data_IF_632235412486
#
_entry.id   IF_632235412486
#
_cell.length_a   1.000
_cell.length_b   1.000
_cell.length_c   1.000
_cell.angle_alpha   90.00
_cell.angle_beta   90.00
_cell.angle_gamma   90.00
#
_symmetry.space_group_name_H-M   'P 1'
#
loop_
_entity.id
_entity.type
_entity.pdbx_description
1 polymer ?
#
# COMPACT_ATOMS: atom_id res chain seq x y z
N UNK A 1 12.71 -19.02 3.05
CA UNK A 1 13.65 -18.02 3.00
C UNK A 1 13.58 -17.17 4.16
N UNK A 2 14.96 -16.58 4.19
CA UNK A 2 15.22 -15.53 5.57
C UNK A 2 14.98 -14.12 5.21
N UNK A 3 14.39 -13.83 4.01
CA UNK A 3 13.89 -12.95 3.21
C UNK A 3 12.38 -13.70 2.72
N UNK A 4 11.02 -13.56 3.02
CA UNK A 4 9.93 -13.94 1.98
C UNK A 4 9.51 -12.66 1.48
N UNK A 5 8.88 -12.84 0.17
CA UNK A 5 8.60 -11.74 -0.53
C UNK A 5 7.76 -10.88 0.48
N UNK A 6 7.95 -9.51 0.82
CA UNK A 6 7.20 -8.54 1.14
C UNK A 6 6.18 -9.01 2.55
N UNK A 7 7.03 -9.59 3.25
CA UNK A 7 6.63 -10.99 4.09
C UNK A 7 7.61 -10.04 5.61
N UNK A 8 7.33 -9.87 6.52
CA UNK A 8 8.36 -10.05 7.66
C UNK A 8 8.18 -10.86 9.12
N UNK A 9 9.00 -11.77 9.03
CA UNK A 9 9.13 -12.71 10.11
C UNK A 9 8.21 -11.95 11.38
N UNK A 10 9.27 -11.50 12.08
CA UNK A 10 8.83 -10.43 13.51
C UNK A 10 7.35 -10.26 13.72
N UNK A 11 6.46 -10.12 12.12
CA UNK A 11 5.12 -9.98 12.08
C UNK A 11 4.08 -11.14 13.01
N UNK A 12 5.24 -12.16 13.71
CA UNK A 12 4.52 -13.36 14.10
C UNK A 12 3.90 -13.01 15.36
N UNK A 13 4.20 -11.31 16.22
CA UNK A 13 3.27 -10.54 17.52
C UNK A 13 2.12 -10.07 17.42
N UNK A 14 1.94 -9.95 16.09
CA UNK A 14 1.02 -9.16 15.35
C UNK A 14 -0.42 -9.92 15.47
N UNK A 15 -1.19 -8.69 14.95
CA UNK A 15 -3.03 -9.57 15.71
C UNK A 15 -3.09 -10.84 14.13
N UNK A 16 -3.86 -11.86 14.93
CA UNK A 16 -3.79 -13.23 14.02
C UNK A 16 -4.96 -12.81 12.88
N UNK A 17 -5.30 -13.29 11.63
CA UNK A 17 -6.32 -13.42 10.99
C UNK A 17 -6.12 -14.68 9.99
N UNK A 18 -7.74 -15.20 9.72
CA UNK A 18 -7.77 -16.13 8.97
C UNK A 18 -7.64 -15.77 7.62
N UNK A 19 -7.39 -16.46 6.36
CA UNK A 19 -7.15 -16.45 4.87
C UNK A 19 -8.59 -15.40 4.11
N UNK A 20 -9.94 -15.84 5.37
CA UNK A 20 -11.06 -14.81 4.21
C UNK A 20 -11.13 -13.73 4.70
N UNK A 21 -9.99 -12.92 5.53
CA UNK A 21 -9.56 -11.45 5.44
C UNK A 21 -8.89 -11.02 4.94
N UNK A 22 -8.20 -11.74 4.14
CA UNK A 22 -7.16 -11.63 3.37
C UNK A 22 -7.60 -11.80 2.07
N UNK A 23 -8.47 -12.39 1.70
CA UNK A 23 -9.21 -12.49 0.19
C UNK A 23 -10.37 -11.72 0.00
N UNK A 24 -10.82 -10.72 1.13
CA UNK A 24 -11.93 -10.12 0.77
C UNK A 24 -13.30 -10.58 1.60
N UNK A 25 -13.45 -11.81 1.82
CA UNK A 25 -14.56 -12.23 2.38
C UNK A 25 -15.06 -11.78 3.43
N UNK A 26 -14.12 -11.50 4.53
CA UNK A 26 -14.27 -10.79 5.88
C UNK A 26 -13.90 -9.44 5.51
N UNK A 27 -14.63 -8.16 5.35
CA UNK A 27 -14.22 -6.83 4.92
C UNK A 27 -13.46 -6.17 6.22
N UNK A 28 -14.28 -5.87 7.54
CA UNK A 28 -14.23 -5.12 8.86
C UNK A 28 -14.01 -5.84 9.82
N UNK A 29 -14.56 -6.93 10.32
CA UNK A 29 -14.78 -7.92 11.31
C UNK A 29 -15.53 -9.09 11.12
N UNK A 30 -15.54 -10.10 11.57
CA UNK A 30 -15.88 -11.41 11.56
C UNK A 30 -17.14 -11.64 11.31
N UNK A 31 -17.40 -10.36 12.09
CA UNK A 31 -19.78 -10.07 11.81
C UNK A 31 -19.97 -9.52 10.97
N UNK A 32 -18.70 -9.03 9.89
CA UNK A 32 -19.40 -8.55 8.71
C UNK A 32 -19.34 -9.11 7.54
N UNK A 33 -19.64 -10.93 7.50
CA UNK A 33 -19.70 -11.17 6.17
C UNK A 33 -20.43 -10.50 4.83
N UNK A 34 -19.95 -11.10 3.36
CA UNK A 34 -19.86 -11.24 2.30
C UNK A 34 -21.34 -11.29 2.04
N UNK A 35 -22.51 -10.50 1.30
CA UNK A 35 -23.54 -11.09 1.76
C UNK A 35 -23.46 -12.31 0.02
N UNK A 36 -22.58 -11.98 -1.15
CA UNK A 36 -22.33 -12.43 -2.18
C UNK A 36 -21.06 -12.95 -2.19
N UNK A 37 -20.35 -13.91 -1.55
CA UNK A 37 -18.82 -14.34 -1.36
C UNK A 37 -18.48 -14.87 -2.91
N UNK A 38 -17.41 -14.52 -2.91
CA UNK A 38 -16.68 -14.42 -4.43
C UNK A 38 -16.52 -16.23 -4.13
N UNK A 39 -15.91 -16.47 -2.93
CA UNK A 39 -15.48 -18.47 -2.85
C UNK A 39 -16.85 -19.32 -2.24
N UNK A 40 -16.33 -20.48 -2.38
CA UNK A 40 -17.17 -21.45 -1.63
C UNK A 40 -16.12 -22.20 -1.25
N UNK A 41 -16.69 -23.21 -0.38
CA UNK A 41 -16.22 -24.41 0.55
C UNK A 41 -14.90 -24.06 1.26
N UNK A 42 -13.63 -24.79 0.96
CA UNK A 42 -12.42 -24.51 1.23
C UNK A 42 -11.72 -22.86 0.91
N UNK A 43 -12.02 -22.61 -0.39
CA UNK A 43 -11.76 -21.45 -1.12
C UNK A 43 -11.86 -20.41 -0.17
N UNK A 44 -13.26 -20.21 0.85
CA UNK A 44 -13.41 -18.98 1.87
C UNK A 44 -12.17 -18.82 2.48
N UNK A 45 -11.83 -20.25 3.32
CA UNK A 45 -10.67 -20.00 4.45
C UNK A 45 -9.29 -20.82 3.97
N UNK A 46 -9.00 -20.57 2.68
CA UNK A 46 -7.36 -21.14 1.86
C UNK A 46 -7.28 -21.03 1.13
N UNK A 47 -5.82 -20.11 0.84
CA UNK A 47 -5.62 -19.63 -0.82
C UNK A 47 -4.14 -20.76 -0.81
N UNK A 48 -4.39 -20.77 -2.52
CA UNK A 48 -3.03 -21.59 -2.91
C UNK A 48 -2.02 -20.02 -2.54
N UNK A 49 -0.57 -20.31 -2.81
CA UNK A 49 0.07 -18.98 -2.66
C UNK A 49 0.57 -17.95 -3.20
N UNK A 50 0.19 -18.82 -4.86
CA UNK A 50 -0.01 -17.57 -6.25
C UNK A 50 -0.89 -16.62 -5.41
N UNK A 51 -2.19 -17.06 -5.02
CA UNK A 51 -3.52 -16.10 -4.87
C UNK A 51 -3.02 -15.45 -3.18
N UNK A 52 -2.66 -15.79 -2.28
CA UNK A 52 -1.63 -15.15 -1.00
C UNK A 52 -1.02 -14.17 -1.96
N UNK A 53 -0.10 -14.26 -2.12
CA UNK A 53 0.89 -13.22 -2.62
C UNK A 53 0.33 -12.41 -3.82
N UNK A 54 -0.91 -12.57 -4.47
CA UNK A 54 -1.70 -11.21 -4.71
C UNK A 54 -2.24 -10.20 -3.96
N UNK A 55 -3.20 -11.10 -3.21
CA UNK A 55 -3.67 -10.28 -1.91
C UNK A 55 -3.03 -9.85 -1.17
N UNK A 56 -1.66 -10.23 -0.74
CA UNK A 56 -0.76 -9.61 0.14
C UNK A 56 -0.67 -8.32 -0.45
N UNK A 57 -0.33 -8.09 -1.69
CA UNK A 57 -0.31 -6.60 -3.02
C UNK A 57 -1.51 -6.37 -2.38
N UNK A 58 -2.37 -6.01 -2.57
CA UNK A 58 -3.51 -5.25 -2.03
C UNK A 58 -3.69 -4.79 -0.68
N UNK A 59 -3.47 -5.90 0.20
CA UNK A 59 -3.72 -5.71 1.45
C UNK A 59 -2.52 -4.13 2.11
N UNK A 60 -1.27 -4.79 1.32
CA UNK A 60 -0.68 -3.50 1.67
C UNK A 60 -0.11 -2.27 0.71
N UNK A 61 -1.17 -2.20 -0.30
CA UNK A 61 -1.56 -1.05 -0.50
C UNK A 61 -2.94 -0.45 -0.85
N UNK A 62 -3.54 -1.38 -0.49
CA UNK A 62 -4.93 -0.30 -1.04
C UNK A 62 -5.78 -0.69 0.77
N UNK A 63 -5.70 -2.26 1.43
CA UNK A 63 -6.51 -2.05 2.53
C UNK A 63 -6.47 -0.92 3.30
N UNK A 64 -7.44 -0.34 3.81
CA UNK A 64 -8.11 0.28 5.09
C UNK A 64 -8.24 0.20 6.24
N UNK A 65 -8.77 -1.11 6.00
CA UNK A 65 -9.56 -1.78 7.82
C UNK A 65 -8.35 -2.53 8.43
N UNK A 66 -7.87 -1.37 9.21
CA UNK A 66 -6.64 -1.08 9.53
C UNK A 66 -6.28 -2.57 10.67
N UNK A 67 -5.25 -2.73 10.96
CA UNK A 67 -4.39 -2.90 12.27
C UNK A 67 -4.45 -2.35 12.99
N UNK A 68 -4.30 -1.96 13.91
CA UNK A 68 -3.83 -0.78 15.53
C UNK A 68 -2.72 -1.35 15.26
N UNK A 69 -1.77 -0.26 15.03
CA UNK A 69 -0.39 -0.24 15.08
C UNK A 69 0.11 -0.57 16.64
N UNK A 70 0.70 -1.35 17.08
CA UNK A 70 1.22 -1.73 18.51
C UNK A 70 2.63 -0.35 18.51
N UNK A 71 2.15 0.05 19.23
CA UNK A 71 3.35 1.44 19.48
C UNK A 71 2.83 2.48 20.10
N UNK A 72 3.27 2.75 21.37
CA UNK A 72 2.84 3.97 21.77
C UNK A 72 3.33 5.46 21.30
N UNK A 73 2.14 6.36 21.08
CA UNK A 73 2.39 7.67 20.50
C UNK A 73 2.93 7.49 18.96
N UNK A 74 2.44 6.37 18.09
CA UNK A 74 2.77 5.95 16.61
C UNK A 74 1.46 6.49 16.17
N UNK A 75 1.18 7.28 15.15
CA UNK A 75 -0.18 7.48 14.50
C UNK A 75 -0.51 5.79 13.36
N UNK A 76 -1.98 5.62 13.83
CA UNK A 76 -2.35 4.84 13.14
C UNK A 76 -2.58 4.58 11.70
N UNK A 77 -1.93 3.76 10.83
CA UNK A 77 -1.31 3.53 9.73
C UNK A 77 -2.70 2.88 8.66
N UNK A 78 -3.25 4.05 8.21
CA UNK A 78 -4.68 3.85 7.62
C UNK A 78 -4.05 2.63 6.01
N UNK A 79 -5.09 2.83 4.43
CA UNK A 79 -4.12 2.54 3.47
C UNK A 79 -2.65 2.54 3.49
N UNK A 80 -2.55 1.82 2.20
CA UNK A 80 -0.67 1.96 1.79
C UNK A 80 -0.77 3.02 0.79
N UNK A 81 0.29 3.60 0.45
CA UNK A 81 0.53 4.60 -0.37
C UNK A 81 -0.73 4.56 -1.08
N UNK A 82 -0.90 3.60 -2.46
CA UNK A 82 -2.24 3.64 -3.67
C UNK A 82 -2.96 3.70 -3.16
N UNK A 83 -3.67 3.71 -1.63
CA UNK A 83 -4.67 3.60 -1.23
C UNK A 83 -5.22 5.06 -0.78
N UNK A 84 -4.37 5.66 -0.57
CA UNK A 84 -4.37 7.01 -0.36
C UNK A 84 -4.29 8.06 -1.42
N UNK A 85 -4.19 7.74 -2.73
CA UNK A 85 -3.99 8.64 -4.11
C UNK A 85 -5.05 8.95 -4.94
N UNK A 86 -5.26 9.49 -5.39
CA UNK A 86 -6.24 9.95 -6.75
C UNK A 86 -5.12 9.21 -7.69
N UNK A 87 -5.20 7.80 -7.92
CA UNK A 87 -3.95 7.09 -9.20
C UNK A 87 -4.60 7.39 -10.81
N UNK A 88 -3.53 7.77 -11.33
CA UNK A 88 -3.74 8.00 -12.96
C UNK A 88 -3.29 7.24 -13.08
N UNK A 89 -3.57 6.72 -14.56
CA UNK A 89 -2.88 5.69 -15.43
C UNK A 89 -3.15 5.57 -16.67
N UNK A 90 -1.99 5.93 -17.50
CA UNK A 90 -2.13 6.20 -18.91
C UNK A 90 -2.63 4.34 -19.57
N UNK A 91 -3.82 4.48 -20.56
CA UNK A 91 -3.73 2.80 -20.57
C UNK A 91 -3.06 2.98 -22.15
N UNK A 92 -2.58 1.70 -22.46
CA UNK A 92 -1.99 1.45 -23.71
C UNK A 92 -2.90 0.49 -24.07
N UNK A 93 -2.82 0.06 -25.71
CA UNK A 93 -3.47 -1.20 -26.13
C UNK A 93 -3.18 -2.56 -25.73
N UNK A 94 -1.76 -2.71 -24.64
CA UNK A 94 -1.41 -3.87 -24.36
C UNK A 94 -0.29 -3.65 -23.13
N UNK A 95 -0.33 -4.30 -22.54
CA UNK A 95 0.39 -4.57 -20.94
C UNK A 95 1.82 -3.31 -21.04
N UNK A 96 2.92 -4.18 -22.17
CA UNK A 96 3.95 -3.25 -22.88
C UNK A 96 3.62 -2.01 -22.82
N UNK A 97 2.97 -1.08 -23.70
CA UNK A 97 2.40 0.44 -23.76
C UNK A 97 2.11 0.49 -22.54
N UNK A 98 1.19 0.33 -21.47
CA UNK A 98 0.83 0.51 -20.53
C UNK A 98 2.00 1.14 -19.61
N UNK A 99 2.83 -0.02 -19.38
CA UNK A 99 3.96 0.03 -18.65
C UNK A 99 4.76 1.27 -19.10
N UNK A 100 5.07 1.26 -20.56
CA UNK A 100 5.95 2.51 -21.43
C UNK A 100 5.47 3.80 -20.91
N UNK A 101 3.99 4.05 -20.86
CA UNK A 101 3.14 5.21 -20.80
C UNK A 101 3.64 5.72 -19.65
N UNK A 102 3.51 4.96 -18.69
CA UNK A 102 3.41 5.06 -17.04
C UNK A 102 5.14 5.17 -16.26
N UNK A 103 6.12 4.79 -17.11
CA UNK A 103 7.45 5.17 -16.70
C UNK A 103 7.80 5.90 -17.03
N UNK A 104 7.61 6.81 -15.48
CA UNK A 104 8.93 7.76 -15.14
C UNK A 104 10.20 7.75 -14.79
N UNK A 105 11.04 8.38 -15.60
CA UNK A 105 12.32 8.05 -15.64
C UNK A 105 12.80 9.59 -14.95
N UNK A 106 12.40 10.63 -14.70
CA UNK A 106 12.66 11.55 -14.88
C UNK A 106 12.02 12.03 -13.12
N UNK A 107 12.86 13.02 -12.19
CA UNK A 107 12.34 13.19 -10.68
C UNK A 107 11.34 14.35 -11.01
N UNK A 108 11.96 15.58 -11.58
CA UNK A 108 11.50 16.76 -11.82
C UNK A 108 11.50 17.63 -13.11
N UNK A 109 11.36 16.67 -14.17
CA UNK A 109 12.02 17.13 -15.82
C UNK A 109 13.00 17.12 -16.26
N UNK A 110 14.04 16.90 -14.95
CA UNK A 110 15.68 17.43 -15.52
C UNK A 110 16.59 16.46 -14.73
N UNK A 111 16.46 15.73 -13.22
CA UNK A 111 17.25 14.83 -13.01
C UNK A 111 16.75 12.98 -12.83
N UNK A 112 17.19 12.04 -13.08
CA UNK A 112 17.40 10.69 -13.14
C UNK A 112 17.04 10.47 -11.93
N UNK A 113 16.15 9.96 -11.27
CA UNK A 113 16.12 9.06 -9.80
C UNK A 113 16.79 8.40 -9.69
N UNK A 114 17.63 8.13 -8.46
CA UNK A 114 18.40 7.56 -8.31
C UNK A 114 18.50 5.79 -7.92
N UNK A 115 19.19 5.44 -7.71
CA UNK A 115 19.09 3.92 -7.69
C UNK A 115 17.52 3.27 -7.21
N UNK A 116 16.93 2.42 -7.97
CA UNK A 116 15.94 1.70 -7.41
C UNK A 116 15.87 0.85 -6.37
N UNK A 117 15.30 1.12 -5.18
CA UNK A 117 15.38 0.33 -4.06
C UNK A 117 13.88 -0.07 -3.38
N UNK A 118 13.64 -1.44 -3.74
CA UNK A 118 12.43 -1.88 -3.33
C UNK A 118 12.39 -2.07 -1.91
N UNK A 119 11.22 -1.70 -0.92
CA UNK A 119 11.21 -2.28 0.13
C UNK A 119 12.07 -3.46 0.81
N UNK A 120 11.80 -4.77 0.15
CA UNK A 120 13.00 -6.16 0.48
C UNK A 120 14.05 -6.04 0.22
N UNK A 121 14.90 -4.99 -0.32
CA UNK A 121 16.14 -4.61 -0.78
C UNK A 121 16.42 -4.24 0.73
N UNK A 122 15.90 -3.07 0.93
CA UNK A 122 15.90 -2.51 2.18
C UNK A 122 16.35 -3.37 3.55
N UNK A 123 17.21 -2.92 4.45
CA UNK A 123 17.45 -3.68 6.08
C UNK A 123 16.76 -3.56 6.77
N UNK A 124 16.35 -1.95 6.46
CA UNK A 124 14.87 -1.71 7.92
C UNK A 124 13.98 -2.54 8.41
N UNK A 125 13.24 -2.73 6.92
CA UNK A 125 11.91 -2.99 7.36
C UNK A 125 11.38 -4.38 8.14
N UNK A 126 12.82 -5.49 8.19
CA UNK A 126 13.05 -6.62 8.70
C UNK A 126 11.87 -6.56 10.33
N UNK A 127 12.19 -5.63 10.97
CA UNK A 127 11.87 -5.46 12.84
C UNK A 127 10.48 -5.33 12.52
N UNK A 128 9.44 -6.10 13.48
CA UNK A 128 8.53 -6.38 13.91
C UNK A 128 8.10 -4.61 14.71
N UNK A 129 9.02 -4.25 15.15
CA UNK A 129 8.26 -2.38 15.60
C UNK A 129 8.80 -1.83 14.59
N UNK A 130 7.79 -0.56 14.74
CA UNK A 130 7.81 0.43 13.56
C UNK A 130 8.53 1.76 14.54
N UNK A 131 9.46 2.15 14.01
CA UNK A 131 10.18 2.91 14.57
C UNK A 131 10.75 4.28 14.46
N UNK A 132 10.20 4.57 12.69
CA UNK A 132 10.38 5.75 12.17
C UNK A 132 9.03 5.96 11.05
N UNK A 133 8.92 6.98 10.70
CA UNK A 133 8.38 7.39 9.55
C UNK A 133 9.39 7.87 8.49
N UNK A 134 9.14 6.79 7.66
CA UNK A 134 10.06 6.63 6.06
C UNK A 134 9.59 7.55 5.43
N UNK A 135 10.71 8.52 4.53
CA UNK A 135 10.33 9.60 3.65
C UNK A 135 10.85 8.84 2.26
N UNK A 136 10.09 8.17 1.36
CA UNK A 136 10.49 7.62 -0.02
C UNK A 136 10.74 8.91 -0.71
N UNK A 137 11.97 8.52 -1.33
CA UNK A 137 12.63 9.34 -2.42
C UNK A 137 13.26 8.79 -3.79
N UNK A 138 12.80 7.77 -4.18
CA UNK A 138 12.34 7.48 -5.81
C UNK A 138 10.86 6.40 -5.44
N UNK A 139 10.17 6.24 -6.45
CA UNK A 139 8.82 5.70 -6.75
C UNK A 139 8.89 4.02 -6.55
N UNK A 140 10.19 3.30 -6.81
CA UNK A 140 10.27 2.06 -6.02
C UNK A 140 10.06 2.07 -4.24
N UNK A 141 10.81 2.43 -3.54
CA UNK A 141 10.42 2.69 -2.61
C UNK A 141 8.72 3.35 -2.19
N UNK A 142 8.34 4.09 -2.50
CA UNK A 142 7.00 4.69 -2.48
C UNK A 142 6.25 3.69 -2.44
N UNK A 143 6.23 3.25 -3.94
CA UNK A 143 5.17 1.93 -4.22
C UNK A 143 5.40 0.72 -3.34
N UNK A 144 6.60 0.55 -3.10
CA UNK A 144 6.66 -0.98 -2.52
C UNK A 144 6.47 -0.90 -0.50
N UNK A 145 6.66 0.57 -0.36
CA UNK A 145 6.80 0.58 1.09
C UNK A 145 5.66 -0.40 1.94
N UNK A 146 6.28 -1.05 3.15
CA UNK A 146 5.41 -2.01 4.00
C UNK A 146 4.36 -1.23 4.87
N UNK A 147 3.12 -0.64 4.33
CA UNK A 147 2.54 0.07 5.48
C UNK A 147 1.56 -1.02 6.40
N UNK A 148 2.20 -1.91 6.32
CA UNK A 148 1.50 -3.24 6.68
C UNK A 148 2.92 -4.43 7.38
N UNK A 149 2.80 -4.82 7.98
CA UNK A 149 3.85 -6.04 8.47
C UNK A 149 3.05 -7.27 8.38
N UNK A 150 3.27 -7.63 7.62
CA UNK A 150 2.75 -9.42 6.86
C UNK A 150 3.63 -10.32 7.31
N UNK A 151 2.93 -11.75 7.95
CA UNK A 151 3.59 -12.80 7.76
C UNK A 151 2.44 -13.82 7.62
N UNK A 152 2.54 -14.81 6.32
CA UNK A 152 1.12 -15.32 5.88
C UNK A 152 1.71 -16.72 6.91
N UNK A 153 0.30 -17.16 7.22
CA UNK A 153 0.57 -18.86 7.63
C UNK A 153 0.44 -19.73 6.80
N UNK A 154 1.78 -20.97 6.51
CA UNK A 154 1.26 -21.78 5.36
C UNK A 154 0.62 -23.18 6.35
N UNK A 155 -0.13 -23.60 5.51
CA UNK A 155 -0.65 -25.24 6.21
C UNK A 155 -0.80 -26.34 4.55
N UNK A 156 0.38 -26.65 4.52
CA UNK A 156 1.08 -28.01 3.86
C UNK A 156 0.92 -26.75 2.29
N UNK A 157 0.32 -27.07 1.47
CA UNK A 157 0.96 -26.15 0.17
C UNK A 157 -0.58 -25.08 0.18
N UNK A 158 -1.51 -24.71 1.07
CA UNK A 158 -2.02 -23.35 1.47
C UNK A 158 -1.51 -22.55 2.32
N UNK A 159 -2.22 -21.04 2.21
CA UNK A 159 -1.99 -20.45 2.91
C UNK A 159 -3.67 -20.08 3.99
N UNK A 160 -3.69 -20.70 5.00
CA UNK A 160 -4.85 -20.52 5.76
C UNK A 160 -5.15 -19.12 6.88
N UNK A 161 -3.92 -18.48 7.05
CA UNK A 161 -4.27 -16.77 8.00
C UNK A 161 -2.95 -16.19 7.64
N UNK A 162 -2.88 -15.30 8.29
CA UNK A 162 -1.84 -14.06 8.58
C UNK A 162 -1.72 -13.78 9.80
N UNK A 163 -0.60 -13.04 10.30
CA UNK A 163 -0.30 -12.41 10.67
C UNK A 163 0.00 -10.64 11.33
N UNK A 164 -0.79 -10.03 11.51
CA UNK A 164 -0.91 -8.43 10.76
C UNK A 164 -0.02 -7.01 11.88
N UNK A 165 1.01 -6.52 11.70
CA UNK A 165 1.11 -5.10 12.46
C UNK A 165 0.81 -4.50 11.19
N UNK A 166 0.79 -2.72 12.15
CA UNK A 166 1.45 -1.62 11.90
C UNK A 166 2.37 -1.37 10.91
N UNK A 167 2.62 -1.28 9.53
CA UNK A 167 4.16 -0.73 9.13
C UNK A 167 4.31 0.67 9.33
N UNK A 168 5.34 0.69 8.54
CA UNK A 168 6.08 2.13 8.11
C UNK A 168 5.17 3.00 7.86
N UNK A 169 5.24 4.47 7.86
CA UNK A 169 4.54 5.40 7.01
C UNK A 169 5.62 6.42 6.73
N UNK A 170 4.81 7.18 6.09
CA UNK A 170 5.61 8.90 5.93
C UNK A 170 4.17 9.71 5.55
N UNK A 171 5.15 10.94 5.96
CA UNK A 171 3.68 12.47 5.48
C UNK A 171 3.73 11.86 4.22
N UNK A 172 2.45 12.86 4.43
CA UNK A 172 1.94 12.85 2.67
C UNK A 172 2.02 13.91 2.00
N UNK A 173 3.08 15.07 2.80
CA UNK A 173 3.49 16.47 2.62
C UNK A 173 4.10 16.24 1.44
N UNK A 174 4.72 17.03 0.49
CA UNK A 174 5.30 17.08 -0.31
C UNK A 174 6.07 15.64 -1.11
N UNK A 175 5.53 14.89 -1.33
CA UNK A 175 5.99 13.58 -1.56
C UNK A 175 5.97 13.09 -3.09
N UNK A 176 7.16 14.29 -3.78
CA UNK A 176 7.09 14.24 -5.35
C UNK A 176 7.87 13.30 -5.48
N UNK A 177 8.16 12.57 -4.78
CA UNK A 177 8.07 10.94 -5.79
C UNK A 177 7.21 10.13 -6.48
N UNK A 178 5.92 10.47 -6.01
CA UNK A 178 4.80 10.52 -6.77
C UNK A 178 4.57 11.09 -7.83
N UNK A 179 4.62 10.78 -9.10
CA UNK A 179 4.24 11.57 -10.45
C UNK A 179 2.73 11.17 -11.31
N UNK A 180 1.99 9.83 -10.76
CA UNK A 180 0.44 9.49 -10.98
C UNK A 180 -0.36 10.10 -10.43
N UNK A 181 -0.60 10.93 -9.70
CA UNK A 181 -1.91 11.65 -9.31
C UNK A 181 -1.58 13.25 -9.69
N UNK A 182 -2.51 13.61 -8.90
CA UNK A 182 -2.84 15.51 -8.96
C UNK A 182 -2.75 15.44 -7.42
N UNK A 183 -1.64 16.94 -7.81
CA UNK A 183 -1.49 17.56 -6.37
C UNK A 183 -2.57 18.55 -5.79
N UNK A 184 -2.84 18.71 -4.41
CA UNK A 184 -3.57 19.94 -4.15
C UNK A 184 -2.75 20.76 -2.95
N UNK A 185 -3.22 22.05 -3.31
CA UNK A 185 -2.64 22.95 -1.94
C UNK A 185 -3.75 22.58 -0.30
N UNK A 186 -2.81 22.35 0.72
CA UNK A 186 -3.55 22.51 1.78
C UNK A 186 -3.67 23.98 2.01
N UNK A 187 -4.97 24.19 2.99
CA UNK A 187 -5.63 25.33 3.91
C UNK A 187 -3.84 26.16 4.06
N UNK A 188 -4.05 27.44 3.58
CA UNK A 188 -2.33 27.79 3.45
C UNK A 188 -2.78 28.95 5.42
N UNK A 189 -1.75 28.39 6.52
CA UNK A 189 -1.93 28.85 7.38
C UNK A 189 -1.45 30.11 7.53
N UNK A 190 -1.34 31.57 8.09
CA UNK A 190 -0.32 32.53 8.17
C UNK A 190 0.71 31.77 8.33
N UNK A 191 1.93 32.56 7.41
CA UNK A 191 3.55 31.93 8.33
C UNK A 191 3.91 30.63 8.15
N UNK A 192 3.32 30.05 7.51
CA UNK A 192 3.18 28.90 7.14
C UNK A 192 3.79 28.53 5.50
N UNK A 193 4.96 27.67 5.02
CA UNK A 193 5.15 27.53 3.80
C UNK A 193 3.62 26.51 3.02
N UNK A 194 3.69 26.66 1.63
CA UNK A 194 2.71 26.26 1.18
C UNK A 194 2.93 24.37 0.94
N UNK A 195 1.98 23.41 1.45
CA UNK A 195 1.96 22.19 1.44
C UNK A 195 1.35 21.55 0.77
N UNK A 196 1.59 20.42 -0.33
CA UNK A 196 1.00 19.79 -1.08
C UNK A 196 0.63 18.44 -0.92
N UNK A 197 -0.14 18.31 -1.03
CA UNK A 197 -0.44 16.58 -0.85
C UNK A 197 -1.26 15.93 -1.78
N UNK A 198 -1.39 14.89 -1.85
CA UNK A 198 -2.02 14.02 -3.01
C UNK A 198 -3.65 14.19 -2.86
N UNK A 199 -4.45 14.60 -4.29
CA UNK A 199 -5.59 14.38 -4.40
C UNK A 199 -6.47 13.38 -4.80
N UNK A 200 -7.50 13.20 -3.68
CA UNK A 200 -8.15 12.08 -4.23
C UNK A 200 -9.06 12.68 -5.32
N UNK A 201 -9.80 11.01 -6.01
CA UNK A 201 -11.04 11.55 -7.21
C UNK A 201 -12.35 11.70 -6.25
N UNK A 202 -13.39 12.50 -6.22
CA UNK A 202 -14.61 12.87 -6.48
C UNK A 202 -15.34 12.16 -7.27
N UNK A 203 -15.86 11.32 -7.16
CA UNK A 203 -16.99 10.68 -7.97
C UNK A 203 -17.89 11.22 -8.42
N UNK A 204 -18.68 12.65 -7.67
CA UNK A 204 -19.74 13.43 -8.05
C UNK A 204 -19.24 14.41 -8.91
N UNK A 205 -17.62 14.69 -9.21
CA UNK A 205 -17.14 15.57 -9.89
C UNK A 205 -16.49 15.05 -11.32
N UNK A 206 -16.36 15.96 -12.57
CA UNK A 206 -15.94 15.56 -13.65
C UNK A 206 -14.40 15.17 -13.75
N UNK A 207 -13.60 14.38 -13.67
CA UNK A 207 -11.95 14.38 -13.80
C UNK A 207 -11.54 15.41 -14.67
N UNK A 208 -11.74 15.86 -15.84
CA UNK A 208 -11.39 16.72 -16.72
C UNK A 208 -11.13 18.31 -16.09
N UNK A 209 -12.17 18.85 -14.85
CA UNK A 209 -11.90 19.88 -14.16
C UNK A 209 -10.80 20.04 -13.12
N UNK A 210 -10.04 18.96 -12.98
CA UNK A 210 -8.94 18.95 -12.09
C UNK A 210 -7.84 18.74 -12.76
N UNK A 211 -8.03 18.90 -14.30
CA UNK A 211 -6.74 19.02 -15.50
C UNK A 211 -5.98 19.86 -15.02
N UNK A 212 -6.08 21.12 -14.91
CA UNK A 212 -5.35 22.35 -15.00
C UNK A 212 -4.05 22.24 -13.81
N UNK A 213 -4.11 21.09 -12.80
CA UNK A 213 -3.94 20.35 -11.90
C UNK A 213 -2.58 19.53 -11.74
N UNK A 214 -2.43 19.14 -13.23
CA UNK A 214 -1.94 17.81 -13.26
C UNK A 214 -0.46 18.23 -14.23
#
# INVERSE_FOLDING_TARGET
PTHPFWQVPGAAIGTEYSAAKLNGEMSESSNKLRLFPLYAGAGKSQLTYAQAARWLLCVNGYDDTSAKPKGKGLPSVGAGWLGKIGFIQAQGDNLYETLMLNLTLLRDSRECWGESKPCWELEAPKSAERTEICCPDNPAQLLTLQSRRLLLHRTGENVDGFCLLGGDFFPRENVFAEQMTIWRTMPIKKNEPVVFVPCRHDPAKQFWREFPAV
#
